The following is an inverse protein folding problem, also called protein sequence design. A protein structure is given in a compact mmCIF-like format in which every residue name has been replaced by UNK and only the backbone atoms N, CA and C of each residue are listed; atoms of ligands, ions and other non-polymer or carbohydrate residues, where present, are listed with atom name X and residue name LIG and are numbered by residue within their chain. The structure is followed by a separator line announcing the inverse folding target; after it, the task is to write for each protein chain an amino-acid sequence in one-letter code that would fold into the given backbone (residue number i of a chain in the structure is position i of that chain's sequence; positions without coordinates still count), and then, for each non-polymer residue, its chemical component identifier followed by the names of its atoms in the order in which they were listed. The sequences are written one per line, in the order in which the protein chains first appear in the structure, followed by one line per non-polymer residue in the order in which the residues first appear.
data_IF_457320008015
#
_entry.id   IF_457320008015
#
_cell.length_a   1.000
_cell.length_b   1.000
_cell.length_c   1.000
_cell.angle_alpha   90.00
_cell.angle_beta   90.00
_cell.angle_gamma   90.00
#
_symmetry.space_group_name_H-M   'P 1'
#
loop_
_entity.id
_entity.type
_entity.pdbx_description
1 polymer ?
#
# COMPACT_ATOMS: atom_id res chain seq x y z
N UNK A 1 14.77 37.07 -15.83
CA UNK A 1 15.54 36.11 -16.58
C UNK A 1 15.13 34.63 -16.72
N UNK A 2 14.99 34.42 -15.44
CA UNK A 2 13.72 32.92 -15.15
C UNK A 2 12.56 33.16 -15.58
N UNK A 3 12.26 33.91 -15.03
CA UNK A 3 10.77 34.46 -14.98
C UNK A 3 9.98 34.32 -16.57
N UNK A 4 11.06 35.53 -18.11
CA UNK A 4 10.36 35.34 -19.23
C UNK A 4 10.66 34.22 -19.90
N UNK A 5 11.39 33.37 -19.35
CA UNK A 5 11.80 31.90 -19.98
C UNK A 5 10.38 30.94 -19.70
N UNK A 6 10.29 31.19 -18.47
CA UNK A 6 8.69 30.80 -17.73
C UNK A 6 7.85 30.93 -19.21
N UNK A 7 7.58 32.18 -19.40
CA UNK A 7 6.26 32.74 -19.92
C UNK A 7 6.21 32.33 -21.67
N UNK A 8 7.37 32.48 -22.28
CA UNK A 8 7.85 31.87 -23.84
C UNK A 8 7.69 30.30 -23.76
N UNK A 9 7.75 29.25 -23.06
CA UNK A 9 7.70 28.01 -22.76
C UNK A 9 5.96 28.00 -22.59
N UNK A 10 5.61 28.77 -21.84
CA UNK A 10 4.02 28.55 -21.32
C UNK A 10 3.32 28.79 -22.70
N UNK A 11 3.51 29.62 -23.64
CA UNK A 11 3.02 30.26 -24.74
C UNK A 11 2.86 29.28 -26.36
N UNK A 12 4.19 28.19 -25.77
CA UNK A 12 4.51 26.78 -27.00
C UNK A 12 3.39 25.64 -26.31
N UNK A 13 2.94 25.68 -25.12
CA UNK A 13 2.37 24.72 -24.79
C UNK A 13 0.55 24.21 -25.55
N UNK A 14 0.19 23.68 -26.21
CA UNK A 14 -1.24 23.54 -26.46
C UNK A 14 -1.85 23.33 -25.80
N UNK A 15 -3.06 23.92 -25.52
CA UNK A 15 -4.20 23.86 -24.26
C UNK A 15 -4.45 22.92 -23.75
N UNK A 16 -4.46 21.52 -24.37
CA UNK A 16 -4.66 19.90 -24.44
C UNK A 16 -4.12 19.67 -23.27
N UNK A 17 -2.63 20.14 -23.06
CA UNK A 17 -1.75 19.45 -21.61
C UNK A 17 -2.17 20.65 -20.59
N UNK A 18 -2.99 21.28 -20.34
CA UNK A 18 -3.18 22.49 -19.22
C UNK A 18 -3.67 21.72 -17.84
N UNK A 19 -4.70 20.60 -18.38
CA UNK A 19 -5.15 19.86 -17.22
C UNK A 19 -3.20 19.40 -16.58
N UNK A 20 -2.87 18.25 -17.34
CA UNK A 20 -1.42 17.74 -17.05
C UNK A 20 -0.27 18.58 -15.85
N UNK A 21 -0.24 19.99 -17.28
CA UNK A 21 0.55 20.86 -16.13
C UNK A 21 -0.07 21.40 -14.83
N UNK A 22 -1.22 21.70 -14.80
CA UNK A 22 -1.60 22.06 -13.36
C UNK A 22 -1.28 20.79 -12.34
N UNK A 23 -1.50 19.67 -12.80
CA UNK A 23 -1.84 18.36 -12.08
C UNK A 23 -0.07 18.39 -11.37
N UNK A 24 1.10 18.50 -11.97
CA UNK A 24 2.02 18.23 -12.23
C UNK A 24 2.88 19.79 -11.36
N UNK A 25 2.44 20.64 -11.41
CA UNK A 25 2.30 22.13 -10.24
C UNK A 25 2.02 21.87 -9.40
N UNK A 26 1.19 21.15 -9.10
CA UNK A 26 -0.09 20.86 -7.96
C UNK A 26 0.68 19.60 -6.88
N UNK A 27 1.38 18.75 -7.56
CA UNK A 27 2.17 17.51 -7.08
C UNK A 27 3.86 18.12 -6.39
N UNK A 28 4.27 19.43 -7.44
CA UNK A 28 5.40 19.68 -7.08
C UNK A 28 5.11 20.68 -5.79
N UNK A 29 3.82 21.29 -6.04
CA UNK A 29 3.87 22.31 -4.82
C UNK A 29 3.55 21.23 -3.12
N UNK A 30 2.98 19.91 -3.39
CA UNK A 30 2.88 19.46 -2.19
C UNK A 30 4.47 18.62 -1.62
N UNK A 31 4.74 17.95 -2.43
CA UNK A 31 5.73 16.76 -2.46
C UNK A 31 7.18 16.88 -2.72
N UNK A 32 7.18 18.72 -3.07
CA UNK A 32 8.91 18.77 -3.89
C UNK A 32 9.39 18.25 -4.82
N UNK A 33 8.39 17.24 -5.64
CA UNK A 33 8.56 16.05 -6.67
C UNK A 33 7.79 16.01 -8.12
N UNK A 34 8.58 16.00 -9.21
CA UNK A 34 7.40 15.99 -10.11
C UNK A 34 7.30 14.58 -10.78
N UNK A 35 8.19 13.54 -10.07
CA UNK A 35 8.48 11.90 -10.16
C UNK A 35 6.55 11.34 -10.07
N UNK A 36 6.73 10.44 -10.55
CA UNK A 36 5.20 10.03 -10.51
C UNK A 36 5.19 8.76 -9.21
N UNK A 37 4.20 9.41 -8.12
CA UNK A 37 4.00 8.48 -7.65
C UNK A 37 3.33 7.27 -7.33
N UNK A 38 3.68 6.61 -6.10
CA UNK A 38 2.84 5.51 -6.30
C UNK A 38 1.13 5.61 -6.37
N UNK A 39 0.46 5.20 -7.43
CA UNK A 39 -0.98 5.35 -7.47
C UNK A 39 -1.58 5.01 -6.14
N UNK A 40 -2.07 6.08 -5.59
CA UNK A 40 -3.20 5.57 -3.95
C UNK A 40 -4.17 4.50 -4.58
N UNK A 41 -3.39 3.45 -3.83
CA UNK A 41 -3.93 1.81 -3.83
C UNK A 41 -5.53 1.53 -3.23
N UNK A 42 -6.26 0.61 -2.92
CA UNK A 42 -7.38 0.48 -1.77
C UNK A 42 -6.83 0.10 -1.18
N UNK A 43 -7.38 1.18 0.27
CA UNK A 43 -6.93 1.06 1.64
C UNK A 43 -7.24 -0.61 2.17
N UNK A 44 -5.97 -0.80 3.10
CA UNK A 44 -6.20 -2.37 3.64
C UNK A 44 -6.68 -2.83 4.31
N UNK A 45 -7.47 -3.98 4.19
CA UNK A 45 -8.82 -4.41 4.60
C UNK A 45 -8.36 -4.66 6.02
N UNK A 46 -7.50 -4.64 6.91
CA UNK A 46 -7.31 -4.89 8.07
C UNK A 46 -6.72 -3.89 8.36
N UNK A 47 -6.38 -3.47 9.57
CA UNK A 47 -5.34 -2.25 10.66
C UNK A 47 -4.02 -3.47 10.62
N UNK A 48 -2.85 -2.13 10.63
CA UNK A 48 -1.43 -2.77 10.79
C UNK A 48 -1.62 -3.57 12.21
N UNK A 49 -2.02 -2.98 13.44
CA UNK A 49 -2.55 -3.48 14.28
C UNK A 49 -2.87 -4.87 14.72
N UNK A 50 -4.06 -5.07 13.64
CA UNK A 50 -4.31 -6.46 13.98
C UNK A 50 -4.39 -7.93 13.32
N UNK A 51 -3.22 -6.92 11.97
CA UNK A 51 -2.60 -7.77 11.13
C UNK A 51 -1.27 -8.49 12.10
N UNK A 52 -0.78 -7.61 12.48
CA UNK A 52 -0.08 -8.09 13.49
C UNK A 52 -0.21 -8.85 14.94
N UNK A 53 -1.18 -8.49 15.39
CA UNK A 53 -1.88 -9.62 16.26
C UNK A 53 -2.06 -10.70 15.75
N UNK A 54 -2.52 -11.13 14.78
CA UNK A 54 -3.43 -12.26 14.26
C UNK A 54 -1.59 -13.00 13.45
N UNK A 55 -0.59 -12.23 13.07
CA UNK A 55 0.78 -13.17 12.76
C UNK A 55 1.55 -13.76 14.40
N UNK A 56 0.99 -12.91 15.18
CA UNK A 56 2.05 -13.61 15.69
C UNK A 56 1.36 -14.54 17.41
N UNK A 57 -0.02 -14.91 16.89
CA UNK A 57 -1.01 -15.89 17.15
C UNK A 57 -0.92 -17.06 16.53
N UNK A 58 -0.59 -17.00 15.19
CA UNK A 58 -0.14 -18.09 14.32
C UNK A 58 1.14 -18.55 14.49
N UNK A 59 2.15 -17.85 14.83
CA UNK A 59 3.29 -17.90 15.22
C UNK A 59 3.62 -18.60 16.40
N UNK A 60 3.19 -18.08 17.89
CA UNK A 60 3.23 -18.84 19.13
C UNK A 60 2.82 -20.55 18.55
N UNK A 61 1.11 -20.57 17.78
CA UNK A 61 0.44 -21.51 17.64
C UNK A 61 -0.07 -21.92 16.20
N UNK A 62 1.35 -22.92 15.61
CA UNK A 62 1.38 -23.29 14.34
C UNK A 62 0.41 -23.72 13.55
N UNK A 63 -0.19 -24.73 14.42
CA UNK A 63 -1.64 -25.49 14.15
C UNK A 63 -3.25 -24.39 14.99
N UNK A 64 -2.98 -23.55 15.00
CA UNK A 64 -4.05 -22.64 14.90
C UNK A 64 -5.12 -22.82 14.08
N UNK A 65 -6.22 -23.03 14.43
CA UNK A 65 -7.24 -22.84 13.21
C UNK A 65 -7.92 -21.81 13.05
N UNK A 66 -7.90 -21.20 11.26
CA UNK A 66 -8.60 -20.16 10.93
C UNK A 66 -9.40 -19.37 12.10
N UNK A 67 -10.62 -20.42 11.98
CA UNK A 67 -11.98 -20.03 12.89
C UNK A 67 -11.70 -19.28 14.27
N UNK A 68 -10.29 -20.30 14.54
CA UNK A 68 -9.68 -19.83 16.25
C UNK A 68 -9.61 -18.27 16.18
N UNK A 69 -8.54 -18.30 14.91
CA UNK A 69 -8.32 -17.00 15.00
C UNK A 69 -8.78 -16.22 14.80
N UNK A 70 -9.40 -16.27 13.71
CA UNK A 70 -11.26 -15.18 13.75
C UNK A 70 -11.91 -14.90 15.26
N UNK A 71 -12.02 -16.01 15.92
CA UNK A 71 -12.75 -15.89 17.29
C UNK A 71 -12.11 -14.98 18.11
N UNK A 72 -10.31 -14.99 18.21
CA UNK A 72 -9.36 -14.34 18.82
C UNK A 72 -9.23 -13.04 18.65
N UNK A 73 -10.34 -12.61 17.33
CA UNK A 73 -10.11 -11.25 17.04
C UNK A 73 -11.52 -10.51 16.81
N UNK A 74 -12.17 -10.13 18.13
CA UNK A 74 -13.03 -9.54 18.32
C UNK A 74 -13.63 -8.59 17.65
N UNK A 75 -12.57 -8.07 16.28
CA UNK A 75 -12.31 -6.77 15.19
C UNK A 75 -13.31 -7.56 14.12
N UNK A 76 -12.62 -8.46 13.47
CA UNK A 76 -13.21 -9.52 12.48
C UNK A 76 -15.12 -9.77 12.05
N UNK A 77 -15.32 -8.33 12.38
CA UNK A 77 -16.48 -8.42 11.88
C UNK A 77 -17.17 -8.56 10.67
N UNK A 78 -17.67 -9.55 10.38
CA UNK A 78 -17.62 -9.72 8.68
C UNK A 78 -16.87 -10.19 7.70
N UNK A 79 -17.05 -11.45 7.55
CA UNK A 79 -16.62 -11.42 6.25
C UNK A 79 -15.99 -12.84 5.31
N UNK A 80 -17.00 -13.88 4.80
CA UNK A 80 -15.87 -15.06 4.64
C UNK A 80 -14.38 -14.85 3.97
N UNK A 81 -14.53 -13.56 3.04
CA UNK A 81 -12.91 -13.23 2.88
C UNK A 81 -12.31 -12.96 3.94
N UNK A 82 -12.11 -12.86 5.27
CA UNK A 82 -11.12 -12.62 5.82
C UNK A 82 -10.71 -14.31 6.52
N UNK A 83 -11.08 -15.37 5.77
CA UNK A 83 -10.49 -16.67 5.43
C UNK A 83 -9.52 -17.20 4.83
N UNK A 84 -9.58 -16.25 3.33
CA UNK A 84 -8.70 -16.04 2.26
C UNK A 84 -7.73 -15.70 2.46
N UNK A 85 -7.57 -14.75 3.28
CA UNK A 85 -6.86 -13.17 3.66
C UNK A 85 -5.46 -13.85 4.69
N UNK A 86 -6.64 -14.57 5.46
CA UNK A 86 -5.49 -15.10 6.82
C UNK A 86 -4.44 -15.64 6.22
N UNK A 87 -5.10 -17.27 4.96
CA UNK A 87 -4.79 -18.19 4.52
C UNK A 87 -3.17 -17.59 3.42
N UNK A 88 -3.22 -16.17 2.40
CA UNK A 88 -2.58 -15.22 1.72
C UNK A 88 -1.51 -15.03 3.21
N UNK A 89 -1.86 -13.98 3.91
CA UNK A 89 -1.09 -13.36 5.10
C UNK A 89 0.11 -14.58 5.89
N UNK A 90 0.00 -15.84 6.47
CA UNK A 90 0.54 -16.76 6.68
C UNK A 90 0.72 -17.31 5.55
N UNK A 91 0.51 -17.54 4.55
CA UNK A 91 1.78 -18.15 3.32
C UNK A 91 2.55 -16.82 2.79
N UNK A 92 3.10 -15.77 2.58
CA UNK A 92 3.55 -14.78 2.75
C UNK A 92 4.63 -14.58 3.69
N UNK A 93 4.01 -14.63 5.15
CA UNK A 93 5.12 -14.78 6.55
C UNK A 93 5.98 -16.10 5.86
N UNK A 94 5.56 -17.64 5.94
CA UNK A 94 6.24 -18.40 5.81
C UNK A 94 7.56 -17.92 4.28
N UNK A 95 6.96 -17.92 3.15
CA UNK A 95 7.79 -17.25 2.19
C UNK A 95 8.85 -16.43 2.47
N UNK A 96 8.79 -15.17 2.87
CA UNK A 96 9.37 -14.15 3.70
C UNK A 96 10.31 -14.91 4.40
N UNK A 97 9.93 -15.72 5.20
CA UNK A 97 10.71 -16.61 6.33
C UNK A 97 11.89 -17.64 5.00
N UNK A 98 11.27 -17.91 4.52
CA UNK A 98 11.93 -19.05 3.41
C UNK A 98 12.96 -18.14 2.78
N UNK A 99 12.75 -17.33 2.37
CA UNK A 99 14.02 -15.96 1.37
C UNK A 99 15.55 -15.73 2.22
N UNK A 100 14.85 -15.97 3.88
CA UNK A 100 16.08 -15.83 4.71
C UNK A 100 17.37 -16.75 4.73
N UNK A 101 16.60 -18.15 4.35
CA UNK A 101 17.32 -19.20 4.44
C UNK A 101 18.10 -19.51 3.40
N UNK A 102 17.78 -18.80 2.37
CA UNK A 102 18.21 -19.08 0.60
C UNK A 102 19.59 -18.37 0.59
N UNK A 103 20.48 -17.56 1.81
CA UNK A 103 21.13 -16.71 1.36
C UNK A 103 21.91 -17.02 2.41
N UNK A 104 22.44 -18.61 2.41
CA UNK A 104 23.69 -18.81 3.31
C UNK A 104 24.37 -19.79 2.08
#
# INVERSE_FOLDING_TARGET
PKSALMTSVWERIPEYFAGTIKSIIRKWKEYGTTANLPRGGRPPKLKSRTRRKLIREATRRPMVTLEELQRSTAEVENLSIGQLLVVYSTNLAFMEEWQEESHC
#
